data_IF_006356765098
#
_entry.id   IF_006356765098
#
_cell.length_a   1.000
_cell.length_b   1.000
_cell.length_c   1.000
_cell.angle_alpha   90.00
_cell.angle_beta   90.00
_cell.angle_gamma   90.00
#
_symmetry.space_group_name_H-M   'P 1'
#
loop_
_entity.id
_entity.type
_entity.pdbx_description
1 polymer ?
#
# COMPACT_ATOMS: atom_id res chain seq x y z
N UNK A 1 -48.65 -8.46 3.86
CA UNK A 1 -48.30 -6.63 4.13
C UNK A 1 -46.76 -6.26 3.17
N UNK A 2 -47.04 -5.57 2.05
CA UNK A 2 -45.60 -4.75 1.37
C UNK A 2 -45.07 -4.36 1.97
N UNK A 3 -43.49 -3.96 2.61
CA UNK A 3 -42.81 -3.06 2.69
C UNK A 3 -41.88 -2.99 1.38
N UNK A 4 -42.74 -1.49 0.75
CA UNK A 4 -41.80 -1.17 -0.22
C UNK A 4 -40.67 -0.54 0.55
N UNK A 5 -39.61 -0.59 0.23
CA UNK A 5 -38.36 0.20 0.38
C UNK A 5 -38.16 0.84 -0.78
N UNK A 6 -38.28 2.12 -0.76
CA UNK A 6 -37.81 3.85 -0.96
C UNK A 6 -36.51 3.32 -1.87
N UNK A 7 -35.97 3.13 -2.56
CA UNK A 7 -34.39 3.62 -3.00
C UNK A 7 -34.45 5.62 -3.17
N UNK A 8 -33.36 6.13 -2.44
CA UNK A 8 -33.21 7.22 -2.58
C UNK A 8 -31.78 7.14 -3.59
N UNK A 9 -31.96 8.04 -4.60
CA UNK A 9 -31.29 8.31 -5.66
C UNK A 9 -30.07 8.80 -5.36
N UNK A 10 -29.03 8.55 -5.11
CA UNK A 10 -27.97 8.89 -4.50
C UNK A 10 -27.18 9.94 -5.16
N UNK A 11 -26.97 11.34 -5.82
CA UNK A 11 -26.31 12.05 -7.04
C UNK A 11 -25.05 12.49 -6.60
N UNK A 12 -24.20 11.64 -7.41
CA UNK A 12 -22.78 11.79 -6.92
C UNK A 12 -22.47 13.28 -7.53
N UNK A 13 -21.97 13.98 -6.73
CA UNK A 13 -21.76 15.21 -6.62
C UNK A 13 -20.22 15.07 -7.02
N UNK A 14 -19.32 15.36 -8.51
CA UNK A 14 -18.32 15.38 -8.60
C UNK A 14 -17.63 16.13 -7.55
N UNK A 15 -16.00 15.61 -7.27
CA UNK A 15 -14.98 16.15 -6.79
C UNK A 15 -14.42 17.07 -7.24
N UNK A 16 -14.52 18.35 -7.81
CA UNK A 16 -13.11 19.02 -8.09
C UNK A 16 -12.01 19.41 -7.66
N UNK A 17 -11.40 18.78 -7.96
CA UNK A 17 -10.00 19.18 -7.30
C UNK A 17 -9.61 20.76 -6.93
N UNK A 18 -10.30 20.99 -5.54
CA UNK A 18 -9.74 22.03 -5.22
C UNK A 18 -7.99 22.57 -4.73
N UNK A 19 -7.53 23.23 -5.18
CA UNK A 19 -6.10 22.77 -4.40
C UNK A 19 -5.75 24.04 -3.57
N UNK A 20 -5.21 23.13 -2.57
CA UNK A 20 -5.05 23.30 -1.47
C UNK A 20 -3.98 25.18 -1.33
N UNK A 21 -4.60 25.74 -1.31
CA UNK A 21 -3.80 27.39 -0.81
C UNK A 21 -3.57 26.89 0.60
N UNK A 22 -2.62 26.96 1.15
CA UNK A 22 -1.97 27.28 1.90
C UNK A 22 -2.30 28.15 2.84
N UNK A 23 -2.96 28.99 3.26
CA UNK A 23 -3.14 29.72 3.86
C UNK A 23 -2.28 30.04 5.29
N UNK A 24 -1.21 31.01 5.12
CA UNK A 24 -0.48 30.90 5.73
C UNK A 24 -1.36 31.89 6.98
N UNK A 25 -1.46 31.15 8.36
CA UNK A 25 -1.74 32.11 8.95
C UNK A 25 -0.53 32.64 10.15
N UNK A 26 -0.38 34.00 10.07
CA UNK A 26 0.13 35.05 10.44
C UNK A 26 0.02 34.69 12.16
N UNK A 27 0.69 33.77 12.95
CA UNK A 27 0.86 33.62 14.33
C UNK A 27 2.12 34.51 14.87
N UNK A 28 1.74 35.65 15.55
CA UNK A 28 2.63 36.34 15.93
C UNK A 28 3.32 35.81 17.08
N UNK A 29 4.47 36.31 16.47
CA UNK A 29 5.45 35.82 17.40
C UNK A 29 5.59 35.80 18.87
N UNK A 30 5.28 34.95 19.65
CA UNK A 30 5.36 34.68 21.24
C UNK A 30 6.88 32.75 20.78
N UNK A 31 8.09 33.76 21.34
CA UNK A 31 9.35 33.02 21.46
C UNK A 31 9.14 31.43 22.26
N UNK A 32 8.26 30.67 21.26
CA UNK A 32 8.22 28.72 20.57
C UNK A 32 9.83 28.18 20.51
N UNK A 33 10.05 27.68 20.94
CA UNK A 33 11.01 26.55 20.11
C UNK A 33 10.68 26.68 18.49
N UNK A 34 11.86 27.42 17.83
CA UNK A 34 11.68 27.44 16.22
C UNK A 34 11.57 25.82 15.85
N UNK A 35 10.32 25.46 15.03
CA UNK A 35 10.21 23.97 14.32
C UNK A 35 11.53 24.10 13.29
N UNK A 36 12.53 23.22 13.36
CA UNK A 36 13.35 23.19 12.50
C UNK A 36 12.83 23.26 11.07
N UNK A 37 13.23 23.97 9.86
CA UNK A 37 12.75 24.30 8.82
C UNK A 37 12.64 22.77 8.11
N UNK A 38 11.60 22.30 7.48
CA UNK A 38 10.68 21.17 7.40
C UNK A 38 11.78 20.95 6.22
N UNK A 39 12.73 19.65 6.65
CA UNK A 39 13.62 18.81 5.75
C UNK A 39 12.68 18.91 4.75
N UNK A 40 13.49 18.86 3.17
CA UNK A 40 13.30 18.73 2.05
C UNK A 40 11.80 17.95 2.04
N UNK A 41 10.69 18.40 1.01
CA UNK A 41 9.37 18.39 0.78
C UNK A 41 9.09 16.85 0.17
N UNK A 42 8.75 15.95 0.90
CA UNK A 42 8.30 14.56 0.24
C UNK A 42 7.74 15.16 -1.34
N UNK A 43 8.57 14.61 -2.18
CA UNK A 43 8.67 14.84 -3.96
C UNK A 43 7.80 13.44 -4.23
N UNK A 44 6.96 13.25 -4.89
CA UNK A 44 6.22 12.42 -5.15
C UNK A 44 6.27 11.57 -6.94
N UNK A 45 6.68 10.61 -7.27
CA UNK A 45 7.36 9.96 -8.23
C UNK A 45 6.36 8.88 -9.11
N UNK A 46 5.47 9.04 -9.88
CA UNK A 46 4.62 8.21 -11.01
C UNK A 46 5.67 7.18 -11.85
N UNK A 47 5.58 5.99 -11.62
CA UNK A 47 5.93 4.72 -12.47
C UNK A 47 5.76 4.13 -13.31
N UNK A 48 5.62 3.79 -14.18
CA UNK A 48 5.07 2.63 -14.91
C UNK A 48 4.70 1.81 -13.90
N UNK A 49 3.33 1.23 -13.91
CA UNK A 49 2.73 0.02 -12.96
C UNK A 49 4.06 -1.13 -12.93
N UNK A 50 4.45 -1.30 -11.85
CA UNK A 50 4.97 -2.42 -11.59
C UNK A 50 4.39 -3.62 -10.16
N UNK A 51 4.52 -4.89 -10.36
CA UNK A 51 4.38 -5.56 -9.70
C UNK A 51 5.40 -6.40 -8.77
N UNK A 52 4.80 -6.42 -7.30
CA UNK A 52 5.94 -6.58 -6.40
C UNK A 52 5.46 -8.23 -5.87
N UNK A 53 3.81 -8.64 -6.13
CA UNK A 53 3.67 -9.56 -5.60
C UNK A 53 2.15 -10.02 -5.61
N UNK A 54 2.36 -11.27 -5.80
CA UNK A 54 1.07 -12.13 -6.28
C UNK A 54 0.83 -12.71 -5.58
N UNK A 55 -0.40 -13.02 -4.61
CA UNK A 55 0.13 -14.72 -3.77
C UNK A 55 -0.71 -16.32 -4.70
N UNK A 56 -0.47 -16.03 -6.14
CA UNK A 56 -1.06 -16.95 -6.78
C UNK A 56 0.25 -17.55 -7.05
N UNK A 57 1.37 -16.84 -6.81
CA UNK A 57 2.53 -17.81 -8.15
C UNK A 57 3.07 -18.46 -7.07
N UNK A 58 4.05 -19.40 -7.46
CA UNK A 58 4.58 -20.64 -6.86
C UNK A 58 5.99 -20.40 -6.38
N UNK A 59 6.25 -20.42 -4.70
CA UNK A 59 7.38 -20.92 -4.61
C UNK A 59 8.63 -21.17 -5.08
N UNK A 60 8.64 -21.97 -6.09
CA UNK A 60 9.61 -22.54 -6.40
C UNK A 60 10.08 -21.68 -7.80
N UNK A 61 9.46 -20.78 -8.10
CA UNK A 61 9.65 -19.77 -9.40
C UNK A 61 9.85 -18.46 -8.65
N UNK A 62 8.81 -17.97 -7.71
CA UNK A 62 9.24 -16.41 -7.21
C UNK A 62 10.32 -16.44 -6.31
N UNK A 63 10.57 -17.44 -5.47
CA UNK A 63 11.55 -17.37 -4.62
C UNK A 63 10.89 -16.89 -3.49
N UNK A 64 9.34 -16.40 -3.15
CA UNK A 64 8.85 -16.01 -2.04
C UNK A 64 8.39 -17.67 -1.26
N UNK A 65 8.77 -17.47 0.03
CA UNK A 65 8.66 -18.31 1.03
C UNK A 65 6.79 -18.64 0.94
N UNK A 66 6.67 -20.21 0.65
CA UNK A 66 5.33 -20.73 0.55
C UNK A 66 4.25 -20.24 1.58
N UNK A 67 4.49 -20.06 2.78
CA UNK A 67 3.91 -19.54 3.83
C UNK A 67 3.73 -17.53 3.29
N UNK A 68 3.83 -17.06 2.42
CA UNK A 68 3.46 -15.57 2.08
C UNK A 68 2.27 -16.08 0.62
N UNK A 69 2.51 -16.97 0.11
CA UNK A 69 1.91 -17.48 -0.96
C UNK A 69 0.34 -18.42 -0.80
N UNK A 70 -0.40 -18.21 -1.65
CA UNK A 70 -1.06 -18.61 -1.51
C UNK A 70 -2.75 -17.66 -1.20
N UNK A 71 -3.83 -18.20 -1.13
CA UNK A 71 -5.30 -17.36 -0.07
C UNK A 71 -4.92 -16.60 1.15
N UNK A 72 -5.00 -15.62 1.42
CA UNK A 72 -4.96 -14.81 2.86
C UNK A 72 -6.33 -15.54 3.21
N UNK A 73 -6.01 -15.70 4.16
CA UNK A 73 -7.57 -16.39 5.33
C UNK A 73 -7.75 -15.60 6.43
N UNK A 74 -8.62 -15.64 7.13
CA UNK A 74 -8.87 -14.80 8.47
C UNK A 74 -7.46 -14.80 9.28
N UNK A 75 -7.58 -13.77 9.94
CA UNK A 75 -6.11 -13.18 10.64
C UNK A 75 -4.89 -13.23 9.99
N UNK A 76 -4.75 -13.76 9.13
CA UNK A 76 -3.39 -13.47 8.36
C UNK A 76 -3.03 -12.24 7.78
N UNK A 77 -1.59 -12.35 7.68
CA UNK A 77 -0.91 -11.15 7.94
C UNK A 77 0.74 -11.54 7.11
N UNK A 78 0.80 -10.80 5.78
CA UNK A 78 1.79 -11.19 5.30
C UNK A 78 2.97 -9.69 4.96
N UNK A 79 4.15 -9.98 5.11
CA UNK A 79 5.08 -8.53 5.13
C UNK A 79 5.53 -8.72 3.17
N UNK A 80 5.18 -7.89 2.41
CA UNK A 80 5.88 -7.40 1.38
C UNK A 80 7.13 -6.81 0.72
N UNK A 81 7.59 -7.68 0.44
CA UNK A 81 8.84 -6.82 -0.13
C UNK A 81 8.78 -6.22 -1.34
N UNK A 82 8.60 -4.63 -1.30
CA UNK A 82 8.31 -3.36 -2.09
C UNK A 82 9.57 -3.28 -3.57
N UNK A 83 10.64 -3.94 -2.61
CA UNK A 83 11.91 -2.94 -2.96
C UNK A 83 12.39 -3.88 -4.98
N UNK A 84 11.52 -5.04 -4.97
CA UNK A 84 11.87 -5.41 -5.92
C UNK A 84 10.61 -5.79 -7.26
N UNK A 85 10.42 -5.45 -9.32
CA UNK A 85 9.29 -5.36 -9.72
C UNK A 85 9.57 -7.10 -9.99
N UNK A 86 8.43 -7.58 -10.49
CA UNK A 86 8.35 -9.59 -11.11
C UNK A 86 7.65 -9.33 -12.01
N UNK A 87 8.04 -10.55 -12.87
CA UNK A 87 6.71 -10.76 -13.88
C UNK A 87 5.52 -11.77 -13.68
N UNK A 88 4.95 -12.03 -14.60
CA UNK A 88 3.80 -12.46 -14.11
C UNK A 88 4.10 -13.82 -13.74
N UNK A 89 4.99 -14.64 -13.92
CA UNK A 89 5.40 -15.79 -13.21
C UNK A 89 6.12 -15.52 -11.67
N UNK A 90 6.25 -14.37 -11.03
CA UNK A 90 6.77 -14.12 -9.80
C UNK A 90 8.24 -14.00 -10.00
N UNK A 91 9.26 -14.13 -11.02
CA UNK A 91 10.55 -14.00 -10.82
C UNK A 91 11.09 -12.14 -10.98
N UNK A 92 11.97 -12.23 -10.47
CA UNK A 92 12.76 -10.98 -9.91
C UNK A 92 13.29 -10.52 -11.60
N UNK A 93 12.07 -9.24 -12.11
CA UNK A 93 12.79 -8.66 -13.35
C UNK A 93 14.75 -8.93 -13.47
N UNK A 94 14.63 -8.25 -12.65
CA UNK A 94 16.22 -7.40 -12.80
C UNK A 94 16.95 -7.77 -11.17
N UNK A 95 17.29 -8.92 -10.69
CA UNK A 95 17.80 -8.43 -9.41
C UNK A 95 18.88 -7.25 -8.58
N UNK A 96 19.39 -6.51 -9.39
CA UNK A 96 20.23 -5.34 -9.30
C UNK A 96 19.47 -4.42 -9.70
N UNK A 97 18.27 -3.85 -10.11
CA UNK A 97 17.10 -3.40 -10.47
C UNK A 97 16.19 -3.33 -9.46
N UNK A 98 16.14 -1.86 -8.57
CA UNK A 98 15.06 -1.65 -7.46
C UNK A 98 14.23 -1.37 -8.37
N UNK A 99 12.36 -1.47 -7.96
CA UNK A 99 11.48 -0.98 -8.23
C UNK A 99 11.33 0.27 -8.20
N UNK A 100 11.70 0.21 -6.79
CA UNK A 100 11.65 1.93 -6.12
C UNK A 100 12.95 2.27 -5.50
N UNK A 101 13.60 3.47 -5.75
CA UNK A 101 14.51 3.48 -5.13
C UNK A 101 14.79 3.40 -3.44
N UNK A 102 15.95 3.70 -2.77
CA UNK A 102 16.37 2.67 -1.55
C UNK A 102 15.78 4.25 -0.46
N UNK A 103 15.54 5.43 -0.77
CA UNK A 103 15.42 6.43 -0.37
C UNK A 103 13.51 7.01 -0.67
N UNK A 104 12.81 6.21 -0.90
CA UNK A 104 11.93 5.86 -0.68
C UNK A 104 11.03 5.28 0.24
N UNK A 105 10.06 6.88 1.13
CA UNK A 105 9.82 6.44 2.16
C UNK A 105 7.94 5.90 2.13
N UNK A 106 7.73 5.79 0.91
CA UNK A 106 5.78 5.35 0.77
C UNK A 106 6.03 4.98 -0.49
N UNK A 107 4.73 4.57 -0.56
CA UNK A 107 4.44 4.06 -2.32
C UNK A 107 3.11 4.65 -2.62
N UNK A 108 2.49 4.43 -3.86
CA UNK A 108 1.65 4.77 -4.22
C UNK A 108 0.97 3.13 -5.04
N UNK A 109 0.23 2.54 -4.41
CA UNK A 109 -0.43 0.84 -5.04
C UNK A 109 -1.86 1.32 -5.46
N UNK A 110 -1.94 0.04 -6.28
CA UNK A 110 -2.89 -0.58 -6.62
C UNK A 110 -3.02 -1.99 -5.69
N UNK A 111 -4.41 -2.28 -4.97
CA UNK A 111 -4.24 -3.77 -4.38
C UNK A 111 -5.53 -4.04 -4.99
N UNK A 112 -5.16 -5.58 -5.78
CA UNK A 112 -6.06 -6.39 -6.32
C UNK A 112 -6.54 -7.96 -5.41
N UNK A 113 -7.85 -7.75 -4.62
CA UNK A 113 -8.18 -9.24 -4.29
C UNK A 113 -9.13 -10.00 -5.36
N UNK A 114 -8.71 -10.86 -5.41
CA UNK A 114 -9.43 -11.93 -6.35
C UNK A 114 -9.79 -13.32 -6.43
N UNK A 115 -10.64 -13.82 -6.46
CA UNK A 115 -11.11 -15.50 -6.03
C UNK A 115 -11.35 -15.36 -4.72
N UNK A 116 -12.21 -14.50 -4.19
CA UNK A 116 -13.27 -14.37 -2.77
C UNK A 116 -13.55 -15.20 -2.78
N UNK A 117 -13.48 -15.99 -1.48
CA UNK A 117 -14.66 -16.82 -1.15
C UNK A 117 -15.87 -16.66 -0.85
N UNK A 118 -15.60 -15.44 0.88
CA UNK A 118 -16.46 -15.20 1.11
C UNK A 118 -16.42 -13.34 1.57
N UNK A 119 -16.72 -13.11 2.12
CA UNK A 119 -17.08 -11.75 2.60
C UNK A 119 -15.71 -11.23 3.70
N UNK A 120 -14.66 -10.52 3.06
CA UNK A 120 -13.71 -9.99 4.23
C UNK A 120 -13.09 -8.55 3.70
N UNK A 121 -12.30 -8.33 4.65
CA UNK A 121 -11.38 -6.64 4.18
C UNK A 121 -9.85 -7.55 4.59
N UNK A 122 -9.30 -6.25 3.33
CA UNK A 122 -7.93 -5.94 3.59
C UNK A 122 -7.69 -4.94 4.41
N UNK A 123 -6.63 -4.84 5.30
CA UNK A 123 -5.80 -3.19 5.75
C UNK A 123 -4.43 -3.69 5.22
N UNK A 124 -3.89 -2.26 4.97
CA UNK A 124 -2.29 -2.43 4.46
C UNK A 124 -1.68 -1.54 5.71
N UNK A 125 -0.47 -1.57 6.28
CA UNK A 125 0.35 -0.95 6.99
C UNK A 125 2.27 -0.95 6.64
N UNK A 126 3.22 0.02 7.22
CA UNK A 126 4.00 -0.67 6.87
C UNK A 126 4.69 -1.59 7.49
N UNK A 127 5.93 -2.04 6.94
CA UNK A 127 5.69 -3.59 7.40
C UNK A 127 6.37 -3.94 8.79
N UNK A 128 6.59 -2.87 9.66
CA UNK A 128 7.06 -3.35 11.06
C UNK A 128 5.72 -3.45 11.72
N UNK A 129 4.38 -3.20 11.28
CA UNK A 129 3.21 -2.81 12.07
C UNK A 129 2.80 -4.35 12.49
N UNK A 130 2.88 -4.01 13.56
CA UNK A 130 2.36 -5.73 14.80
C UNK A 130 1.20 -5.81 14.88
N UNK A 131 0.03 -5.09 15.17
CA UNK A 131 -1.44 -5.46 15.49
C UNK A 131 -2.06 -4.35 14.04
N UNK A 132 -3.08 -5.21 13.10
CA UNK A 132 -4.17 -4.65 12.04
C UNK A 132 -4.49 -3.13 12.43
N UNK A 133 -4.38 -2.14 11.51
CA UNK A 133 -5.19 -1.42 11.56
C UNK A 133 -6.95 -1.33 11.58
N UNK A 134 -7.09 -0.75 11.98
CA UNK A 134 -8.81 -0.46 12.06
C UNK A 134 -9.15 0.06 11.09
N UNK A 135 -8.71 0.95 9.60
CA UNK A 135 -8.85 1.29 8.48
C UNK A 135 -9.09 -0.06 7.53
N UNK A 136 -9.64 -0.53 6.65
CA UNK A 136 -9.85 -1.02 5.76
C UNK A 136 -9.05 -0.60 4.48
N UNK A 137 -8.64 -1.19 3.74
CA UNK A 137 -8.28 -0.65 2.14
C UNK A 137 -8.87 -1.23 1.24
N UNK A 138 -9.40 -2.66 1.19
CA UNK A 138 -10.72 -3.28 0.28
C UNK A 138 -10.82 -3.72 1.15
N UNK A 139 -12.96 -3.83 0.82
CA UNK A 139 -13.65 -4.63 1.59
C UNK A 139 -14.22 -5.68 0.23
N UNK A 140 -14.57 -7.38 0.43
CA UNK A 140 -14.71 -7.70 -0.92
C UNK A 140 -15.72 -8.63 -0.54
N UNK A 141 -16.51 -9.50 -1.17
CA UNK A 141 -17.55 -10.39 -1.27
C UNK A 141 -17.48 -11.62 -1.57
N UNK A 142 -18.10 -12.73 -1.83
CA UNK A 142 -18.01 -14.41 -2.14
C UNK A 142 -17.76 -13.79 -4.10
N UNK A 143 -16.79 -14.47 -4.93
CA UNK A 143 -17.06 -14.11 -6.01
C UNK A 143 -16.68 -12.97 -6.87
N UNK A 144 -16.09 -12.03 -6.38
CA UNK A 144 -15.93 -10.65 -6.70
C UNK A 144 -14.38 -10.46 -7.20
N UNK A 145 -13.77 -10.04 -7.68
CA UNK A 145 -12.53 -9.21 -7.60
C UNK A 145 -12.68 -7.73 -8.29
N UNK A 146 -11.77 -7.08 -6.92
CA UNK A 146 -12.34 -5.80 -6.67
C UNK A 146 -10.78 -5.05 -6.29
N UNK A 147 -10.40 -4.00 -7.11
CA UNK A 147 -9.16 -3.08 -6.78
C UNK A 147 -9.76 -1.98 -6.18
N UNK A 148 -8.19 -1.60 -5.47
CA UNK A 148 -8.38 0.02 -4.78
C UNK A 148 -7.22 0.46 -5.16
N UNK A 149 -6.84 1.70 -5.12
CA UNK A 149 -5.62 3.23 -5.43
C UNK A 149 -5.52 3.36 -4.23
N UNK A 150 -4.53 3.38 -3.41
CA UNK A 150 -4.22 4.32 -1.98
C UNK A 150 -2.64 4.59 -1.83
N UNK A 151 -2.41 4.95 -0.76
CA UNK A 151 -0.71 5.78 -0.49
C UNK A 151 -0.17 5.15 1.06
N UNK A 152 0.77 4.42 1.05
CA UNK A 152 0.99 3.65 2.24
C UNK A 152 2.66 4.35 2.29
N UNK A 153 3.24 4.10 3.84
CA UNK A 153 4.62 4.46 3.84
C UNK A 153 5.41 3.25 4.31
N UNK A 154 6.19 3.17 3.87
CA UNK A 154 6.93 2.12 3.63
C UNK A 154 7.84 1.90 5.40
N UNK A 155 7.97 0.84 5.38
CA UNK A 155 9.12 -0.06 6.83
C UNK A 155 10.50 0.41 5.62
N UNK A 156 10.94 0.86 6.04
CA UNK A 156 12.74 0.65 6.26
C UNK A 156 13.81 0.27 6.92
N UNK A 157 14.48 -0.82 7.46
CA UNK A 157 15.18 -1.19 8.20
C UNK A 157 16.68 -0.43 7.98
N UNK A 158 17.11 0.73 8.60
CA UNK A 158 18.14 0.92 7.72
C UNK A 158 19.41 -0.16 8.68
N UNK A 159 19.29 -0.91 9.57
CA UNK A 159 20.29 -1.77 10.52
C UNK A 159 20.54 -3.26 10.08
N UNK A 160 19.80 -3.34 9.24
CA UNK A 160 19.39 -4.71 8.55
C UNK A 160 19.85 -5.10 7.09
N UNK A 161 21.21 -5.08 6.73
CA UNK A 161 21.46 -5.78 5.12
C UNK A 161 20.75 -6.90 4.79
N UNK A 162 19.71 -7.38 5.22
CA UNK A 162 18.76 -8.80 4.47
C UNK A 162 17.03 -8.14 4.48
N UNK A 163 17.09 -7.97 2.99
CA UNK A 163 15.81 -7.93 2.58
C UNK A 163 14.33 -8.33 3.64
N UNK A 164 13.74 -7.72 4.04
CA UNK A 164 13.19 -6.63 2.81
C UNK A 164 13.56 -5.38 3.05
N UNK A 165 14.21 -4.25 2.58
CA UNK A 165 14.60 -3.28 2.87
C UNK A 165 13.07 -2.21 3.45
N UNK A 166 12.86 -2.21 2.46
CA UNK A 166 11.54 -1.21 1.80
C UNK A 166 9.91 -2.54 1.76
N UNK A 167 9.44 -2.47 2.59
CA UNK A 167 8.04 -3.23 2.96
C UNK A 167 6.94 -2.51 3.73
N UNK A 168 5.90 -3.06 2.76
CA UNK A 168 4.91 -3.24 3.39
C UNK A 168 4.17 -4.75 4.43
N UNK A 169 2.99 -4.28 5.19
CA UNK A 169 2.25 -5.62 5.86
C UNK A 169 0.96 -5.39 5.24
N UNK A 170 0.18 -6.44 5.18
CA UNK A 170 -1.14 -6.54 4.14
C UNK A 170 -1.87 -7.69 5.66
N UNK A 171 -2.80 -6.81 5.94
CA UNK A 171 -3.97 -8.23 7.04
C UNK A 171 -5.47 -7.99 6.57
N UNK A 172 -5.17 -9.45 6.38
CA UNK A 172 -6.59 -10.16 6.30
C UNK A 172 -7.24 -9.94 7.84
N UNK A 173 -9.12 -9.58 7.40
CA UNK A 173 -9.83 -9.02 8.34
C UNK A 173 -10.16 -10.31 8.98
N UNK A 174 -10.70 -10.24 10.11
CA UNK A 174 -11.36 -11.40 11.20
C UNK A 174 -12.77 -12.28 10.80
N UNK A 175 -13.18 -11.80 9.50
CA UNK A 175 -14.31 -12.54 8.88
C UNK A 175 -13.88 -13.97 7.94
N UNK A 176 -14.76 -14.94 7.42
CA UNK A 176 -14.27 -16.13 7.65
C UNK A 176 -13.90 -16.20 5.72
N UNK A 177 -14.21 -15.09 4.89
CA UNK A 177 -13.67 -15.12 3.30
C UNK A 177 -12.11 -14.98 3.45
N UNK A 178 -11.77 -15.81 2.44
CA UNK A 178 -10.51 -15.62 1.76
C UNK A 178 -10.23 -15.45 0.59
N UNK A 179 -9.31 -14.68 0.33
CA UNK A 179 -9.04 -14.23 -0.92
C UNK A 179 -7.64 -14.38 -1.49
N UNK A 180 -7.43 -14.46 -2.74
CA UNK A 180 -5.77 -13.81 -3.14
C UNK A 180 -5.67 -12.60 -3.51
N UNK A 181 -4.38 -11.98 -3.15
CA UNK A 181 -3.85 -10.92 -3.08
C UNK A 181 -3.00 -10.68 -3.99
N UNK A 182 -3.34 -9.17 -4.73
CA UNK A 182 -2.01 -9.01 -5.89
C UNK A 182 -1.65 -7.16 -5.25
N UNK A 183 -0.36 -7.17 -5.23
CA UNK A 183 0.06 -5.57 -5.10
C UNK A 183 0.96 -4.78 -6.36
N UNK A 184 0.72 -4.07 -6.88
CA UNK A 184 1.28 -2.76 -7.87
C UNK A 184 1.51 -1.78 -7.47
N UNK A 185 2.95 -1.37 -7.60
CA UNK A 185 2.95 -0.33 -6.83
C UNK A 185 3.28 0.57 -8.46
N UNK A 186 2.11 2.09 -8.25
CA UNK A 186 2.10 3.14 -9.14
C UNK A 186 2.97 4.16 -9.37
N UNK A 187 3.92 4.24 -8.21
CA UNK A 187 4.48 5.60 -7.88
C UNK A 187 5.06 5.67 -6.29
N UNK A 188 5.93 6.36 -6.05
CA UNK A 188 6.74 6.37 -4.73
C UNK A 188 6.82 7.71 -4.07
N UNK A 189 7.17 7.98 -3.02
CA UNK A 189 7.37 9.41 -2.67
C UNK A 189 8.54 9.33 -1.30
N UNK A 190 9.20 9.81 -1.70
CA UNK A 190 10.47 10.27 -0.63
C UNK A 190 11.17 11.44 -0.62
N UNK A 191 11.93 11.75 0.32
CA UNK A 191 13.06 13.37 0.20
C UNK A 191 14.27 12.55 0.04
N UNK A 192 14.47 13.48 -1.90
CA UNK A 192 16.19 13.24 -2.33
C UNK A 192 16.64 14.53 -1.20
N UNK A 193 17.75 13.75 -0.55
CA UNK A 193 18.63 14.59 -0.01
C UNK A 193 19.74 14.67 -1.15
N UNK A 194 19.82 15.86 -1.30
CA UNK A 194 20.75 17.00 -2.28
C UNK A 194 21.50 17.31 -1.36
N UNK A 195 22.74 16.18 -1.54
CA UNK A 195 24.19 16.51 -0.81
C UNK A 195 24.42 17.58 -1.14
N UNK A 196 24.45 18.94 -0.71
CA UNK A 196 24.94 20.08 -0.88
C UNK A 196 26.62 19.42 -1.81
N UNK A 197 27.00 20.82 -2.45
CA UNK A 197 28.46 20.52 -2.87
C UNK A 197 29.34 20.89 -1.95
#
# INVERSE_FOLDING_TARGET
RRNVFKMAAGVALGATAAGMIASRANAGSSGGPSNPPLANPLTSYPITPVRVYDSRWTSAVSGIPAAKLGRMTRNDSRVIDCSFSRSSAGVKIDPNTYAIPDWASAIYFNITVADCSRENYLCIAPGNQTSQPATSIVNFNTGVTVANGSFVSLYTDPDTPVAPYQSVKIFCGDDVGSCHVILDIMGYAGAFLTMGP
#
